data_IF_298155287567
#
_entry.id   IF_298155287567
#
_cell.length_a   1.000
_cell.length_b   1.000
_cell.length_c   1.000
_cell.angle_alpha   90.00
_cell.angle_beta   90.00
_cell.angle_gamma   90.00
#
_symmetry.space_group_name_H-M   'P 1'
#
loop_
_entity.id
_entity.type
_entity.pdbx_description
1 polymer ?
#
# COMPACT_ATOMS: atom_id res chain seq x y z
N UNK A 1 -18.83 -31.71 -25.01
CA UNK A 1 -18.94 -31.35 -24.08
C UNK A 1 -18.34 -30.03 -23.51
N UNK A 2 -19.10 -28.99 -23.65
CA UNK A 2 -18.22 -27.82 -23.17
C UNK A 2 -18.19 -27.41 -21.58
N UNK A 3 -17.35 -27.77 -20.96
CA UNK A 3 -16.81 -27.26 -19.16
C UNK A 3 -17.69 -25.85 -19.12
N UNK A 4 -18.43 -25.80 -18.17
CA UNK A 4 -19.35 -23.81 -17.73
C UNK A 4 -18.19 -23.85 -16.99
N UNK A 5 -17.59 -22.56 -17.51
CA UNK A 5 -16.19 -21.60 -16.95
C UNK A 5 -17.24 -21.21 -16.03
N UNK A 6 -17.30 -21.39 -14.36
CA UNK A 6 -18.15 -20.53 -13.57
C UNK A 6 -16.68 -19.14 -13.57
N UNK A 7 -17.41 -18.18 -13.81
CA UNK A 7 -17.40 -17.06 -13.84
C UNK A 7 -17.44 -16.20 -12.40
N UNK A 8 -15.91 -15.76 -11.95
CA UNK A 8 -16.19 -15.21 -10.34
C UNK A 8 -16.47 -13.89 -10.20
N UNK A 9 -17.43 -13.59 -9.40
CA UNK A 9 -18.27 -12.37 -9.26
C UNK A 9 -16.84 -11.37 -8.26
N UNK A 10 -16.53 -10.34 -8.69
CA UNK A 10 -15.55 -9.56 -7.68
C UNK A 10 -16.34 -8.11 -7.61
N UNK A 11 -15.89 -8.00 -6.50
CA UNK A 11 -16.59 -6.33 -6.37
C UNK A 11 -15.61 -5.58 -5.21
N UNK A 12 -15.85 -4.61 -4.87
CA UNK A 12 -14.45 -3.40 -4.02
C UNK A 12 -14.54 -3.79 -2.46
N UNK A 13 -13.74 -3.97 -2.23
CA UNK A 13 -13.90 -4.20 -0.56
C UNK A 13 -14.79 -2.98 0.52
N UNK A 14 -14.56 -2.10 -0.01
CA UNK A 14 -15.11 -0.86 0.52
C UNK A 14 -16.96 -0.19 -0.10
N UNK A 15 -17.11 -0.52 -1.34
CA UNK A 15 -18.34 -0.14 -1.82
C UNK A 15 -19.27 -1.27 -1.64
N UNK A 16 -18.56 -2.26 -2.38
CA UNK A 16 -18.95 -3.63 -3.24
C UNK A 16 -20.38 -2.83 -4.10
N UNK A 17 -20.29 -2.01 -4.89
CA UNK A 17 -20.89 -1.40 -5.28
C UNK A 17 -21.18 -1.82 -7.28
N UNK A 18 -19.84 -2.36 -7.36
CA UNK A 18 -19.30 -3.22 -8.82
C UNK A 18 -19.32 -4.40 -8.78
N UNK A 19 -19.97 -5.31 -8.46
CA UNK A 19 -20.01 -6.55 -9.47
C UNK A 19 -19.74 -6.65 -10.10
N UNK A 20 -18.31 -6.70 -10.60
CA UNK A 20 -17.57 -7.45 -12.02
C UNK A 20 -17.41 -9.05 -11.77
N UNK A 21 -17.56 -9.55 -13.27
CA UNK A 21 -17.60 -11.24 -13.34
C UNK A 21 -16.27 -11.37 -13.81
N UNK A 22 -15.39 -12.11 -13.64
CA UNK A 22 -14.14 -11.94 -13.87
C UNK A 22 -13.73 -13.54 -14.70
N UNK A 23 -13.01 -13.77 -15.40
CA UNK A 23 -12.74 -15.05 -15.88
C UNK A 23 -12.11 -16.05 -14.61
N UNK A 24 -11.13 -15.47 -14.11
CA UNK A 24 -10.44 -16.26 -12.50
C UNK A 24 -9.46 -15.00 -12.39
N UNK A 25 -9.60 -15.66 -11.04
CA UNK A 25 -8.49 -15.04 -10.05
C UNK A 25 -7.27 -15.19 -10.01
N UNK A 26 -5.91 -14.64 -9.63
CA UNK A 26 -4.48 -15.42 -9.77
C UNK A 26 -4.19 -14.55 -8.42
N UNK A 27 -3.50 -15.02 -7.78
CA UNK A 27 -3.11 -14.48 -6.07
C UNK A 27 -1.60 -14.25 -6.25
N UNK A 28 -0.48 -14.26 -7.16
CA UNK A 28 0.90 -14.52 -7.05
C UNK A 28 1.58 -14.24 -6.10
N UNK A 29 2.53 -14.92 -5.83
CA UNK A 29 3.40 -14.89 -4.82
C UNK A 29 4.86 -14.69 -5.23
N UNK A 30 5.35 -14.69 -6.89
CA UNK A 30 6.36 -14.30 -7.72
C UNK A 30 6.26 -13.59 -8.62
N UNK A 31 7.25 -12.85 -8.85
CA UNK A 31 7.26 -12.41 -10.77
C UNK A 31 7.01 -13.47 -11.54
N UNK A 32 7.67 -14.49 -11.18
CA UNK A 32 7.57 -15.64 -12.40
C UNK A 32 5.70 -15.92 -12.59
N UNK A 33 5.23 -16.01 -11.56
CA UNK A 33 3.88 -16.54 -11.28
C UNK A 33 3.39 -15.70 -12.38
N UNK A 34 3.60 -13.93 -11.93
CA UNK A 34 3.27 -13.40 -12.61
C UNK A 34 3.64 -12.96 -14.19
N UNK A 35 4.79 -13.55 -14.87
CA UNK A 35 4.96 -13.72 -16.09
C UNK A 35 4.63 -15.23 -16.80
N UNK A 36 4.12 -16.03 -16.19
CA UNK A 36 3.32 -16.78 -16.24
C UNK A 36 1.98 -17.06 -16.64
N UNK A 37 1.30 -16.21 -15.85
CA UNK A 37 0.13 -15.75 -15.71
C UNK A 37 -0.18 -14.83 -17.12
N UNK A 38 0.39 -13.88 -17.32
CA UNK A 38 0.75 -13.21 -18.74
C UNK A 38 0.96 -13.94 -20.08
N UNK A 39 1.63 -14.95 -19.80
CA UNK A 39 2.29 -15.98 -21.19
C UNK A 39 0.65 -16.48 -21.31
N UNK A 40 0.04 -17.32 -20.19
CA UNK A 40 -1.53 -18.07 -20.34
C UNK A 40 -2.22 -17.21 -20.95
N UNK A 41 -2.01 -15.87 -20.36
CA UNK A 41 -3.95 -15.08 -20.42
C UNK A 41 -3.39 -14.69 -22.46
N UNK A 42 -2.18 -14.63 -22.83
CA UNK A 42 -1.78 -14.58 -24.16
C UNK A 42 -2.03 -15.73 -25.06
N UNK A 43 -1.57 -16.43 -24.46
CA UNK A 43 -2.34 -17.98 -25.41
C UNK A 43 -3.64 -18.26 -24.98
N UNK A 44 -4.65 -17.88 -24.45
CA UNK A 44 -6.14 -18.20 -24.12
C UNK A 44 -6.92 -17.27 -24.82
N UNK A 45 -6.13 -15.59 -25.35
CA UNK A 45 -7.28 -14.30 -25.67
C UNK A 45 -7.61 -13.29 -24.82
N UNK A 46 -6.99 -13.38 -23.69
CA UNK A 46 -7.97 -13.07 -22.72
C UNK A 46 -7.01 -12.04 -22.06
N UNK A 47 -7.76 -10.58 -21.88
CA UNK A 47 -7.13 -9.45 -21.32
C UNK A 47 -7.36 -9.99 -19.26
N UNK A 48 -6.40 -8.77 -19.05
CA UNK A 48 -5.81 -8.84 -17.46
C UNK A 48 -6.98 -7.44 -16.78
N UNK A 49 -6.82 -7.53 -15.71
CA UNK A 49 -7.12 -6.35 -14.79
C UNK A 49 -6.40 -6.67 -13.52
N UNK A 50 -5.41 -5.95 -12.99
CA UNK A 50 -4.48 -6.21 -11.53
C UNK A 50 -5.25 -5.18 -10.70
N UNK A 51 -5.14 -5.93 -9.40
CA UNK A 51 -5.78 -5.55 -8.23
C UNK A 51 -4.47 -5.34 -7.07
N UNK A 52 -4.34 -4.27 -6.44
CA UNK A 52 -3.87 -4.51 -5.43
C UNK A 52 -4.27 -4.40 -3.81
N UNK A 53 -4.64 -4.35 -3.13
CA UNK A 53 -5.02 -4.36 -1.65
C UNK A 53 -6.86 -3.99 -1.53
N UNK A 54 -7.10 -3.80 -3.37
CA UNK A 54 -8.31 -3.64 -3.68
C UNK A 54 -9.35 -2.77 -2.63
N UNK A 55 -8.24 -1.45 -2.54
CA UNK A 55 -9.46 -0.24 -1.69
C UNK A 55 -9.59 1.08 -2.96
N UNK A 56 -9.91 0.37 -4.46
CA UNK A 56 -9.81 1.60 -5.50
C UNK A 56 -11.69 1.45 -5.14
N UNK A 57 -12.28 2.55 -4.99
CA UNK A 57 -13.76 2.40 -5.04
C UNK A 57 -14.80 2.85 -6.24
N UNK A 58 -13.58 2.96 -7.35
CA UNK A 58 -14.51 3.16 -8.63
C UNK A 58 -14.60 1.91 -9.73
N UNK A 59 -14.26 1.12 -9.13
CA UNK A 59 -14.35 -0.45 -9.77
C UNK A 59 -13.41 -0.32 -11.19
N UNK A 60 -12.49 0.59 -11.40
CA UNK A 60 -11.38 0.58 -12.68
C UNK A 60 -10.37 -0.49 -12.13
N UNK A 61 -10.40 -1.12 -11.22
CA UNK A 61 -9.34 -2.59 -11.13
C UNK A 61 -10.13 -3.73 -11.27
N UNK A 62 -11.64 -3.70 -11.92
CA UNK A 62 -12.23 -4.70 -12.43
C UNK A 62 -12.36 -4.64 -13.97
N UNK A 63 -11.62 -5.61 -15.20
CA UNK A 63 -12.73 -5.93 -15.84
C UNK A 63 -13.63 -7.12 -16.19
N UNK A 64 -15.02 -6.99 -16.70
CA UNK A 64 -15.10 -8.22 -17.53
C UNK A 64 -14.60 -9.62 -18.44
N UNK A 65 -14.55 -10.18 -18.24
CA UNK A 65 -14.32 -11.28 -18.49
C UNK A 65 -12.40 -11.51 -18.75
N UNK A 66 -12.11 -10.51 -17.93
CA UNK A 66 -10.78 -10.40 -17.21
C UNK A 66 -10.30 -11.79 -16.40
N UNK A 67 -8.85 -12.36 -16.87
CA UNK A 67 -7.90 -12.27 -15.44
C UNK A 67 -7.54 -11.31 -14.40
N UNK A 68 -8.47 -11.64 -13.52
CA UNK A 68 -7.55 -10.53 -12.05
C UNK A 68 -6.65 -11.31 -11.61
N UNK A 69 -5.52 -10.64 -11.33
CA UNK A 69 -4.35 -10.73 -10.85
C UNK A 69 -4.35 -9.32 -9.76
N UNK A 70 -4.54 -10.51 -8.72
CA UNK A 70 -4.65 -9.89 -6.78
C UNK A 70 -3.38 -10.04 -6.19
N UNK A 71 -2.36 -9.05 -6.30
CA UNK A 71 -1.24 -8.88 -6.07
C UNK A 71 -1.00 -8.80 -4.02
N UNK A 72 -2.31 -9.02 -3.32
CA UNK A 72 -2.29 -9.27 -1.96
C UNK A 72 -1.55 -9.97 -1.16
N UNK A 73 -0.60 -10.92 -1.91
CA UNK A 73 0.33 -11.69 -1.35
C UNK A 73 1.93 -11.27 -1.96
N UNK A 74 1.92 -10.52 -2.47
CA UNK A 74 3.00 -10.10 -2.78
C UNK A 74 3.20 -8.28 -2.06
N UNK A 75 3.27 -8.30 -0.60
CA UNK A 75 3.30 -7.35 0.35
C UNK A 75 4.11 -7.30 1.22
N UNK A 76 5.48 -7.59 0.67
CA UNK A 76 6.76 -7.27 1.59
C UNK A 76 7.35 -6.13 1.56
N UNK A 77 8.34 -6.32 2.06
CA UNK A 77 9.19 -4.78 2.31
C UNK A 77 10.63 -5.60 1.96
N UNK A 78 11.29 -5.18 0.60
CA UNK A 78 12.15 -5.73 0.00
C UNK A 78 13.88 -4.90 0.63
N UNK A 79 13.67 -3.86 0.87
CA UNK A 79 14.66 -3.09 1.48
C UNK A 79 14.40 -1.91 2.20
N UNK A 80 15.01 -1.85 3.00
CA UNK A 80 14.78 0.00 3.67
C UNK A 80 16.12 0.70 3.80
N UNK A 81 16.81 1.19 3.20
CA UNK A 81 17.48 2.25 3.24
C UNK A 81 17.24 2.67 3.99
N UNK A 82 17.25 3.42 5.58
CA UNK A 82 17.35 4.02 6.56
C UNK A 82 18.19 5.52 6.65
N UNK A 83 19.16 5.44 5.91
CA UNK A 83 20.08 6.48 5.60
C UNK A 83 19.42 7.60 4.54
N UNK A 84 18.58 7.08 3.54
CA UNK A 84 17.91 8.13 2.52
C UNK A 84 16.64 8.37 3.04
N UNK A 85 15.70 7.10 3.74
CA UNK A 85 14.56 7.31 3.86
C UNK A 85 13.96 6.31 2.77
N UNK A 86 14.41 5.49 2.20
CA UNK A 86 13.85 5.13 1.04
C UNK A 86 13.57 3.33 1.16
N UNK A 87 12.03 2.87 1.08
CA UNK A 87 11.78 1.49 1.17
C UNK A 87 11.59 1.53 0.02
N UNK A 88 11.90 0.02 -0.45
CA UNK A 88 11.46 -0.70 -1.59
C UNK A 88 10.43 -2.22 -1.34
N UNK A 89 9.52 -1.81 -1.27
CA UNK A 89 8.18 -2.58 -1.26
C UNK A 89 7.78 -3.46 -2.31
N UNK A 90 6.90 -4.59 -2.26
CA UNK A 90 5.95 -5.08 -3.22
C UNK A 90 4.85 -4.67 -3.42
N UNK A 91 4.23 -4.44 -4.87
CA UNK A 91 3.19 -3.74 -4.90
C UNK A 91 2.07 -3.79 -4.36
N UNK A 92 1.78 -4.61 -3.61
CA UNK A 92 0.22 -5.68 -2.44
C UNK A 92 0.71 -5.27 -1.51
N UNK A 93 1.59 -4.65 -1.14
CA UNK A 93 1.63 -4.11 0.77
C UNK A 93 0.81 -2.61 0.80
N UNK A 94 -0.66 -3.03 1.24
CA UNK A 94 -1.40 -1.68 1.99
C UNK A 94 -0.32 -1.00 3.53
N UNK A 95 -0.86 0.23 3.22
CA UNK A 95 -0.47 1.33 4.37
C UNK A 95 -0.76 0.49 5.90
N UNK A 96 -1.56 0.10 6.46
CA UNK A 96 -1.56 -0.34 7.91
C UNK A 96 -0.08 -1.32 8.02
N UNK A 97 -0.19 -2.45 6.81
CA UNK A 97 1.14 -3.30 6.90
C UNK A 97 2.22 -2.35 6.55
N UNK A 98 2.48 -1.63 5.74
CA UNK A 98 3.85 -0.32 5.42
C UNK A 98 3.93 0.08 6.85
N UNK A 99 2.91 0.54 7.52
CA UNK A 99 3.17 1.63 8.74
C UNK A 99 3.81 0.55 10.28
N UNK A 100 3.36 -0.57 9.92
CA UNK A 100 3.84 -1.19 11.17
C UNK A 100 5.27 -1.54 11.29
N UNK A 101 5.87 -2.21 9.24
CA UNK A 101 6.69 -2.22 9.47
C UNK A 101 7.79 -1.72 9.85
N UNK A 102 7.25 0.12 9.55
CA UNK A 102 8.05 1.18 9.84
C UNK A 102 8.46 1.32 10.84
N UNK A 103 7.49 1.05 11.93
CA UNK A 103 7.47 1.08 13.34
C UNK A 103 8.60 0.95 14.03
N UNK A 104 8.16 -1.06 13.45
CA UNK A 104 9.08 -1.86 14.00
C UNK A 104 9.96 -1.75 13.83
N UNK A 105 10.58 -1.51 12.49
CA UNK A 105 11.77 -0.84 12.13
C UNK A 105 12.77 -0.13 12.81
N UNK A 106 11.72 1.20 12.93
CA UNK A 106 12.43 2.38 13.75
C UNK A 106 12.52 1.93 15.57
N UNK A 107 12.18 1.11 15.94
CA UNK A 107 11.64 0.43 17.48
C UNK A 107 13.08 0.42 18.40
N UNK A 108 14.22 0.36 17.34
CA UNK A 108 15.48 0.15 17.97
C UNK A 108 16.30 1.40 17.86
N UNK A 109 16.12 2.40 18.01
CA UNK A 109 16.83 3.91 17.67
C UNK A 109 16.48 5.04 17.46
N UNK A 110 14.84 5.28 17.12
CA UNK A 110 14.29 6.15 17.31
C UNK A 110 13.45 6.88 18.63
N UNK A 111 13.92 7.00 19.23
CA UNK A 111 13.32 8.74 20.22
C UNK A 111 12.16 9.13 19.67
N UNK A 112 10.92 8.61 19.99
CA UNK A 112 9.71 9.26 19.81
C UNK A 112 9.47 10.67 19.93
N UNK A 113 10.92 11.22 20.32
CA UNK A 113 10.94 12.59 20.60
C UNK A 113 11.55 13.16 19.42
N UNK A 114 10.95 14.82 18.50
CA UNK A 114 11.23 15.10 17.45
C UNK A 114 12.76 15.64 18.02
N UNK A 115 13.78 15.07 16.85
CA UNK A 115 14.81 15.72 17.23
C UNK A 115 14.91 17.12 17.19
N UNK A 116 16.26 18.00 17.25
CA UNK A 116 16.07 19.46 17.41
C UNK A 116 16.03 19.46 15.93
N UNK A 117 15.91 19.07 15.42
CA UNK A 117 15.83 19.43 13.65
C UNK A 117 14.61 19.20 13.43
N UNK A 118 13.97 18.66 13.73
CA UNK A 118 12.17 18.86 13.61
C UNK A 118 11.36 20.15 14.07
N UNK A 119 12.13 20.98 15.28
CA UNK A 119 11.54 21.94 15.50
C UNK A 119 12.27 23.32 15.13
N UNK A 120 13.26 23.36 14.24
CA UNK A 120 14.13 24.20 13.46
C UNK A 120 13.44 24.48 11.97
N UNK A 121 13.04 22.99 11.28
CA UNK A 121 12.44 22.94 10.00
C UNK A 121 11.09 23.41 10.18
N UNK A 122 9.98 23.29 11.35
CA UNK A 122 9.31 23.49 11.49
C UNK A 122 9.02 25.07 11.38
N UNK A 123 9.97 26.05 12.10
CA UNK A 123 10.12 27.27 12.46
C UNK A 123 10.28 27.77 10.86
N UNK A 124 10.91 27.09 10.01
CA UNK A 124 11.39 27.83 8.59
C UNK A 124 10.42 27.26 7.67
N UNK A 125 8.82 26.41 7.81
CA UNK A 125 8.41 26.29 6.85
C UNK A 125 6.84 26.93 7.75
N UNK A 126 6.98 26.83 8.57
CA UNK A 126 5.60 27.68 9.56
C UNK A 126 5.84 28.62 10.63
N UNK A 127 7.04 29.62 10.04
CA UNK A 127 7.03 30.65 10.46
C UNK A 127 5.98 31.44 11.86
N UNK A 128 4.99 31.56 11.62
CA UNK A 128 3.32 31.96 11.90
C UNK A 128 3.22 31.49 12.38
N UNK A 129 3.50 29.91 12.58
CA UNK A 129 3.29 28.49 13.52
C UNK A 129 1.76 28.16 13.38
N UNK A 130 0.95 28.58 12.34
CA UNK A 130 -0.44 28.37 12.30
C UNK A 130 -0.49 26.90 12.70
N UNK A 131 0.03 25.85 12.10
CA UNK A 131 -0.31 24.62 12.38
C UNK A 131 -0.24 24.23 13.76
N UNK A 132 -1.02 23.98 14.54
CA UNK A 132 -0.66 23.73 16.13
C UNK A 132 -1.56 21.95 16.36
N UNK A 133 -0.61 21.16 17.26
CA UNK A 133 -0.99 20.31 17.70
C UNK A 133 -0.49 19.56 19.37
N UNK A 134 -1.57 19.63 19.80
CA UNK A 134 -1.03 19.26 21.73
C UNK A 134 0.42 18.07 21.68
N UNK A 135 0.74 17.04 20.57
CA UNK A 135 2.11 16.89 20.34
C UNK A 135 3.22 18.10 20.20
N UNK A 136 2.55 18.93 19.49
CA UNK A 136 3.59 20.33 19.24
C UNK A 136 3.79 21.07 20.31
N UNK A 137 3.15 21.49 20.96
CA UNK A 137 3.11 22.23 22.02
C UNK A 137 3.49 20.89 23.14
N UNK A 138 3.61 19.75 23.80
CA UNK A 138 4.12 19.46 24.56
C UNK A 138 6.15 18.81 24.24
N UNK A 139 6.09 18.80 22.74
CA UNK A 139 7.91 19.03 22.39
C UNK A 139 8.21 20.83 22.89
N UNK A 140 7.62 21.79 21.96
CA UNK A 140 8.00 22.77 22.37
C UNK A 140 8.30 22.73 23.50
N UNK A 141 7.50 22.53 24.99
CA UNK A 141 7.51 23.41 26.08
C UNK A 141 8.79 22.65 26.85
N UNK A 142 9.10 21.01 26.41
CA UNK A 142 10.24 20.43 27.19
C UNK A 142 11.52 20.88 25.66
N UNK A 143 11.60 21.44 24.96
CA UNK A 143 13.01 22.20 24.17
C UNK A 143 13.13 23.36 24.96
N UNK A 144 11.92 24.65 25.23
CA UNK A 144 12.40 25.60 25.71
C UNK A 144 12.85 25.68 27.37
N UNK A 145 12.96 24.49 28.07
CA UNK A 145 13.43 24.03 29.33
C UNK A 145 12.51 24.17 30.14
N UNK A 146 11.22 24.90 29.99
CA UNK A 146 10.44 25.21 31.35
C UNK A 146 10.24 23.80 32.17
N UNK A 147 9.83 24.35 33.65
CA UNK A 147 9.75 23.33 35.04
C UNK A 147 8.82 22.29 34.15
#
# INVERSE_FOLDING_TARGET
MRAASRSLSVSSFHSQLNPTRVDRIVTPRSIEEIQETLRQAGKEGKSISITGARHAMGGQQFGEGTILIDMSRMNRVLRFDRTNGLVEAEAGIDWPGFVEYLVAAQSDGASRTPGPDFLRLKKTYDPAEIFQSEWYRHYRSLADGAP
#
